data_IF_576681805117
#
_entry.id   IF_576681805117
#
_cell.length_a   1.000
_cell.length_b   1.000
_cell.length_c   1.000
_cell.angle_alpha   90.00
_cell.angle_beta   90.00
_cell.angle_gamma   90.00
#
_symmetry.space_group_name_H-M   'P 1'
#
loop_
_entity.id
_entity.type
_entity.pdbx_description
1 polymer ?
#
# COMPACT_ATOMS: atom_id res chain seq x y z
N UNK A 1 21.04 -11.65 34.77
CA UNK A 1 20.07 -12.86 33.90
C UNK A 1 20.48 -13.99 33.08
N UNK A 2 19.76 -14.67 32.99
CA UNK A 2 20.23 -15.53 32.12
C UNK A 2 19.54 -15.12 31.10
N UNK A 3 20.16 -14.75 29.89
CA UNK A 3 18.75 -14.99 28.40
C UNK A 3 19.16 -16.07 27.69
N UNK A 4 20.09 -16.42 27.17
CA UNK A 4 20.29 -17.42 26.39
C UNK A 4 21.27 -19.10 27.48
N UNK A 5 21.20 -19.96 27.00
CA UNK A 5 22.33 -20.90 26.97
C UNK A 5 22.51 -21.92 25.92
N UNK A 6 24.05 -21.82 25.77
CA UNK A 6 24.13 -22.27 24.31
C UNK A 6 24.61 -23.86 24.97
N UNK A 7 23.80 -24.78 24.01
CA UNK A 7 24.19 -26.27 24.64
C UNK A 7 25.28 -26.93 22.53
N UNK A 8 25.75 -27.44 23.36
CA UNK A 8 27.58 -28.32 22.31
C UNK A 8 26.85 -30.04 22.20
N UNK A 9 27.26 -30.20 21.71
CA UNK A 9 27.47 -31.82 21.20
C UNK A 9 29.05 -32.26 21.66
N UNK A 10 29.21 -33.48 21.52
CA UNK A 10 30.06 -33.94 22.14
C UNK A 10 31.50 -33.88 21.65
N UNK A 11 30.98 -33.19 19.98
CA UNK A 11 32.31 -32.67 19.19
C UNK A 11 32.86 -31.47 19.47
N UNK A 12 31.81 -30.45 20.71
CA UNK A 12 31.82 -29.30 20.90
C UNK A 12 31.37 -28.40 19.71
N UNK A 13 30.35 -29.52 18.48
CA UNK A 13 29.43 -27.99 17.89
C UNK A 13 27.94 -27.58 18.20
N UNK A 14 27.47 -26.87 18.23
CA UNK A 14 26.24 -25.85 18.49
C UNK A 14 24.73 -26.92 17.92
N UNK A 15 24.72 -27.56 19.25
CA UNK A 15 23.42 -28.93 19.14
C UNK A 15 22.38 -27.93 18.74
N UNK A 16 21.46 -26.94 20.50
CA UNK A 16 20.38 -25.98 20.40
C UNK A 16 21.09 -24.95 21.28
N UNK A 17 20.58 -23.92 21.23
CA UNK A 17 20.08 -22.56 21.86
C UNK A 17 19.13 -22.48 22.66
N UNK A 18 18.69 -22.54 24.15
CA UNK A 18 17.55 -21.77 24.77
C UNK A 18 17.67 -20.65 24.96
N UNK A 19 16.03 -20.12 25.20
CA UNK A 19 16.19 -18.80 25.34
C UNK A 19 15.14 -18.97 26.67
N UNK A 20 15.32 -18.38 27.71
CA UNK A 20 14.93 -17.33 28.63
C UNK A 20 14.29 -16.12 28.73
N UNK A 21 12.95 -15.66 29.08
CA UNK A 21 12.27 -14.69 29.62
C UNK A 21 12.84 -13.90 30.98
N UNK A 22 12.20 -12.62 31.26
CA UNK A 22 13.06 -11.98 32.35
C UNK A 22 12.16 -13.12 33.63
N UNK A 23 11.99 -13.87 33.64
CA UNK A 23 11.26 -14.89 34.62
C UNK A 23 12.22 -15.97 34.89
N UNK A 24 13.10 -16.06 34.15
CA UNK A 24 13.86 -17.77 34.10
C UNK A 24 13.21 -18.75 33.51
N UNK A 25 11.78 -18.28 32.62
CA UNK A 25 11.05 -19.22 31.43
C UNK A 25 11.51 -19.44 30.20
N UNK A 26 12.04 -20.88 29.58
CA UNK A 26 12.00 -21.36 28.81
C UNK A 26 11.08 -20.89 27.64
N UNK A 27 11.17 -20.48 26.63
CA UNK A 27 10.07 -19.65 25.56
C UNK A 27 10.64 -20.35 24.48
N UNK A 28 11.87 -20.71 24.33
CA UNK A 28 12.32 -21.07 22.66
C UNK A 28 13.14 -21.92 22.95
N UNK A 29 13.74 -23.32 22.31
CA UNK A 29 14.74 -23.82 21.61
C UNK A 29 14.86 -23.61 20.26
N UNK A 30 16.12 -23.50 19.76
CA UNK A 30 16.43 -23.42 18.44
C UNK A 30 17.78 -24.48 18.39
N UNK A 31 17.37 -25.27 17.84
CA UNK A 31 18.60 -26.69 16.92
C UNK A 31 19.06 -25.90 15.95
N UNK A 32 20.36 -26.58 15.85
CA UNK A 32 21.46 -26.21 14.69
C UNK A 32 21.78 -27.27 13.88
N UNK A 33 22.33 -27.39 13.15
CA UNK A 33 23.01 -27.92 11.95
C UNK A 33 24.29 -27.67 10.94
N UNK A 34 25.38 -28.16 11.50
CA UNK A 34 26.52 -27.69 10.84
C UNK A 34 26.29 -26.19 10.85
N UNK A 35 26.11 -25.67 11.72
CA UNK A 35 26.09 -24.11 11.84
C UNK A 35 24.95 -22.86 11.57
N UNK A 36 24.04 -23.98 11.12
CA UNK A 36 22.75 -23.39 10.50
C UNK A 36 21.49 -23.72 11.35
N UNK A 37 20.79 -22.50 11.27
CA UNK A 37 19.72 -22.89 12.26
C UNK A 37 18.00 -23.52 11.46
N UNK A 38 17.98 -24.88 11.79
CA UNK A 38 17.43 -25.92 11.42
C UNK A 38 15.88 -25.68 11.99
N UNK A 39 15.29 -25.17 13.20
CA UNK A 39 14.36 -25.51 13.73
C UNK A 39 14.32 -24.63 14.83
N UNK A 40 13.03 -24.07 15.50
CA UNK A 40 12.64 -23.20 16.67
C UNK A 40 11.57 -23.97 17.18
N UNK A 41 12.02 -24.48 18.36
CA UNK A 41 10.38 -24.80 19.20
C UNK A 41 10.16 -23.87 20.01
N UNK A 42 8.98 -23.61 20.55
CA UNK A 42 8.01 -22.13 21.38
C UNK A 42 7.28 -23.07 22.12
N UNK A 43 7.65 -22.72 23.49
CA UNK A 43 7.10 -23.30 24.92
C UNK A 43 5.84 -22.45 25.68
N UNK A 44 4.65 -22.69 25.66
CA UNK A 44 3.85 -22.18 26.79
C UNK A 44 4.56 -21.79 27.73
N UNK A 45 3.27 -21.04 28.92
CA UNK A 45 3.79 -20.97 30.51
C UNK A 45 4.09 -22.27 31.15
N UNK A 46 3.37 -23.57 30.46
CA UNK A 46 3.73 -25.02 30.93
C UNK A 46 4.55 -25.71 30.89
N UNK A 47 5.41 -25.43 30.28
CA UNK A 47 6.41 -25.75 29.17
C UNK A 47 6.15 -26.89 28.28
N UNK A 48 4.64 -26.65 27.82
CA UNK A 48 4.51 -27.31 26.82
C UNK A 48 4.38 -26.83 25.47
N UNK A 49 4.99 -27.74 24.67
CA UNK A 49 5.45 -26.87 22.85
C UNK A 49 3.65 -26.41 21.99
N UNK A 50 3.69 -25.79 21.99
CA UNK A 50 2.87 -25.08 21.03
C UNK A 50 3.35 -24.30 19.84
N UNK A 51 4.33 -23.90 19.61
CA UNK A 51 4.98 -23.83 18.29
C UNK A 51 5.88 -24.12 17.47
N UNK A 52 6.30 -24.78 16.01
CA UNK A 52 7.66 -24.67 15.49
C UNK A 52 8.20 -24.00 14.34
N UNK A 53 8.77 -23.68 13.96
CA UNK A 53 9.26 -23.33 12.32
C UNK A 53 9.08 -24.56 11.70
N UNK A 54 9.17 -23.89 10.41
CA UNK A 54 9.47 -25.07 9.37
C UNK A 54 10.44 -24.88 8.65
N UNK A 55 11.39 -26.13 9.04
CA UNK A 55 12.85 -25.92 8.38
C UNK A 55 13.13 -25.02 6.79
N UNK A 56 14.10 -24.27 6.40
CA UNK A 56 14.31 -24.18 5.43
C UNK A 56 12.90 -23.25 4.55
N UNK A 57 12.45 -22.50 5.96
CA UNK A 57 11.08 -22.11 5.25
C UNK A 57 10.85 -20.92 6.13
N UNK A 58 10.28 -19.95 5.95
CA UNK A 58 9.53 -18.88 6.48
C UNK A 58 8.57 -19.52 7.50
N UNK A 59 7.56 -20.75 7.40
CA UNK A 59 6.68 -21.17 7.64
C UNK A 59 6.51 -21.65 9.44
N UNK A 60 5.59 -21.42 9.99
CA UNK A 60 5.45 -21.67 11.12
C UNK A 60 3.95 -22.29 11.70
N UNK A 61 4.42 -23.59 12.64
CA UNK A 61 3.20 -24.61 12.46
C UNK A 61 2.90 -24.06 14.47
N UNK A 62 1.45 -23.89 14.60
CA UNK A 62 0.93 -23.84 15.76
C UNK A 62 0.51 -25.29 15.76
N UNK A 63 0.79 -25.26 17.44
CA UNK A 63 0.30 -27.07 18.10
C UNK A 63 -0.49 -26.81 19.18
N UNK A 64 -1.86 -27.26 19.36
CA UNK A 64 -2.52 -27.46 20.86
C UNK A 64 -3.14 -25.80 21.06
N UNK A 65 -2.88 -25.50 20.04
CA UNK A 65 -4.05 -24.03 20.13
C UNK A 65 -5.25 -24.04 19.78
N UNK A 66 -6.57 -23.97 20.62
CA UNK A 66 -8.02 -24.66 20.22
C UNK A 66 -8.65 -24.35 19.15
N UNK A 67 -7.88 -22.80 18.27
CA UNK A 67 -8.79 -21.91 17.26
C UNK A 67 -7.72 -21.79 16.28
N UNK A 68 -6.20 -21.58 16.39
CA UNK A 68 -5.19 -21.68 15.57
C UNK A 68 -4.05 -22.35 15.16
N UNK A 69 -4.86 -23.80 15.60
CA UNK A 69 -3.91 -25.01 15.32
C UNK A 69 -3.51 -25.07 13.75
N UNK A 70 -2.71 -25.32 13.16
CA UNK A 70 -2.40 -25.13 11.55
C UNK A 70 -0.77 -24.43 11.34
N UNK A 71 -0.99 -24.94 10.32
CA UNK A 71 0.53 -24.30 9.53
C UNK A 71 -0.03 -23.28 9.07
N UNK A 72 0.98 -22.17 8.98
CA UNK A 72 0.97 -20.66 8.51
C UNK A 72 2.02 -20.46 7.88
N UNK A 73 2.10 -19.59 6.36
CA UNK A 73 2.90 -19.60 5.58
C UNK A 73 4.30 -18.64 6.09
N UNK A 74 4.36 -18.02 6.95
CA UNK A 74 5.17 -17.39 7.60
C UNK A 74 4.38 -16.50 8.94
N UNK A 75 5.29 -15.61 9.61
CA UNK A 75 5.12 -15.12 10.72
C UNK A 75 3.69 -14.53 10.55
N UNK A 76 3.35 -13.24 9.73
CA UNK A 76 2.68 -12.22 9.16
C UNK A 76 0.95 -13.19 8.72
N UNK A 77 1.14 -14.28 8.69
CA UNK A 77 -0.25 -14.84 8.24
C UNK A 77 -0.92 -15.26 9.60
N UNK A 78 0.03 -15.63 10.53
CA UNK A 78 -0.23 -16.69 11.91
C UNK A 78 -0.83 -14.97 12.84
N UNK A 79 -0.12 -14.33 12.95
CA UNK A 79 -0.61 -12.68 13.27
C UNK A 79 -1.82 -11.83 12.81
N UNK A 80 -1.83 -12.71 11.78
CA UNK A 80 -3.43 -12.00 11.08
C UNK A 80 -4.80 -12.96 11.84
N UNK A 81 -4.44 -14.35 11.54
CA UNK A 81 -5.24 -15.30 11.61
C UNK A 81 -5.34 -15.14 13.50
N UNK A 82 -4.66 -14.90 13.95
CA UNK A 82 -4.47 -14.68 15.34
C UNK A 82 -5.56 -13.00 15.80
N UNK A 83 -5.57 -12.59 15.44
CA UNK A 83 -6.09 -10.79 15.58
C UNK A 83 -7.65 -11.09 15.09
N UNK A 84 -7.93 -11.75 13.61
CA UNK A 84 -9.02 -12.47 13.66
C UNK A 84 -10.28 -13.22 14.25
N UNK A 85 -9.71 -14.15 15.01
CA UNK A 85 -10.46 -15.01 16.15
C UNK A 85 -10.71 -14.56 17.18
N UNK A 86 -9.47 -13.39 18.00
CA UNK A 86 -9.86 -12.53 18.74
C UNK A 86 -10.33 -11.53 18.94
N UNK A 87 -11.19 -11.34 17.23
CA UNK A 87 -11.93 -10.37 16.94
C UNK A 87 -11.65 -8.72 17.58
N UNK A 88 -10.18 -8.86 17.25
CA UNK A 88 -9.33 -7.37 17.95
C UNK A 88 -9.11 -6.73 15.95
N UNK A 89 -8.69 -7.14 15.08
CA UNK A 89 -8.86 -6.62 14.38
C UNK A 89 -8.44 -7.77 12.57
N UNK A 90 -8.85 -7.08 11.64
CA UNK A 90 -8.69 -8.01 10.39
C UNK A 90 -7.54 -7.78 9.32
N UNK A 91 -6.28 -6.43 9.88
CA UNK A 91 -5.98 -5.73 9.10
C UNK A 91 -4.13 -5.31 10.42
N UNK A 92 -3.25 -5.04 10.00
CA UNK A 92 -2.11 -4.80 10.79
C UNK A 92 -0.95 -3.73 10.47
N UNK A 93 -0.71 -2.89 11.63
CA UNK A 93 0.39 -1.79 12.19
C UNK A 93 2.03 -2.39 12.37
N UNK A 94 2.78 -2.27 11.48
CA UNK A 94 4.28 -3.09 11.98
C UNK A 94 4.75 -1.69 12.54
N UNK A 95 5.03 -2.63 14.21
CA UNK A 95 6.42 -1.73 14.34
C UNK A 95 8.00 -2.10 14.55
N UNK A 96 7.70 -3.86 14.03
CA UNK A 96 8.80 -4.57 13.77
C UNK A 96 9.19 -4.75 12.56
N UNK A 97 10.77 -4.93 11.92
CA UNK A 97 11.26 -4.55 10.99
C UNK A 97 11.34 -6.16 10.73
N UNK A 98 11.50 -7.12 11.27
CA UNK A 98 11.35 -8.73 11.04
C UNK A 98 10.37 -9.14 10.29
N UNK A 99 9.29 -8.79 10.33
CA UNK A 99 7.82 -8.66 10.02
C UNK A 99 7.92 -7.90 8.59
N UNK A 100 8.63 -7.43 8.13
CA UNK A 100 8.49 -6.44 6.67
C UNK A 100 9.24 -7.80 5.31
N UNK A 101 10.67 -8.17 5.93
CA UNK A 101 10.91 -8.81 5.16
C UNK A 101 10.30 -10.54 4.61
N UNK A 102 9.38 -10.63 5.49
CA UNK A 102 7.73 -11.77 5.45
C UNK A 102 6.86 -11.21 4.02
N UNK A 103 6.83 -10.30 4.33
CA UNK A 103 5.76 -9.08 3.65
C UNK A 103 5.95 -9.11 1.77
N UNK A 104 6.80 -9.65 1.38
CA UNK A 104 7.47 -9.46 -0.09
C UNK A 104 6.01 -9.74 -1.24
N UNK A 105 4.80 -10.12 -0.32
CA UNK A 105 3.79 -9.35 -1.19
C UNK A 105 2.48 -9.47 -0.19
N UNK A 106 1.88 -8.11 -0.44
CA UNK A 106 0.36 -7.97 0.48
C UNK A 106 0.72 -7.24 1.78
N UNK A 107 0.94 -5.91 2.05
CA UNK A 107 0.56 -5.21 2.98
C UNK A 107 -0.57 -4.90 3.20
N UNK A 108 -0.86 -5.27 4.10
CA UNK A 108 -2.67 -4.91 4.52
C UNK A 108 -2.41 -4.38 5.99
N UNK A 109 -3.17 -3.01 6.34
CA UNK A 109 -3.22 -2.14 6.91
C UNK A 109 -3.93 -2.00 8.30
N UNK A 110 -3.22 -1.77 9.25
CA UNK A 110 -4.34 -1.80 10.71
C UNK A 110 -5.20 -0.57 10.49
N UNK A 111 -6.39 -0.65 10.87
CA UNK A 111 -7.26 0.28 11.75
C UNK A 111 -7.38 -0.46 12.90
N UNK A 112 -7.19 0.38 14.25
CA UNK A 112 -8.00 -0.12 15.43
C UNK A 112 -9.65 -0.55 15.71
N UNK A 113 -10.39 -1.58 15.80
CA UNK A 113 -11.90 -1.73 15.75
C UNK A 113 -12.19 -0.64 16.72
N UNK A 114 -13.76 -0.47 16.51
CA UNK A 114 -14.44 0.69 17.10
C UNK A 114 -14.33 0.31 18.81
N UNK A 115 -13.64 1.43 19.10
CA UNK A 115 -13.91 1.92 20.49
C UNK A 115 -12.52 2.85 21.12
N UNK A 116 -11.67 2.77 20.39
CA UNK A 116 -10.41 3.61 20.97
C UNK A 116 -10.11 4.67 19.70
N UNK A 117 -9.57 6.21 20.53
CA UNK A 117 -9.53 7.38 19.70
C UNK A 117 -8.04 7.20 19.45
N UNK A 118 -7.61 8.17 18.41
CA UNK A 118 -6.12 8.64 18.30
C UNK A 118 -5.53 9.11 19.75
N UNK A 119 -6.66 9.51 20.26
CA UNK A 119 -6.12 10.57 21.85
C UNK A 119 -5.42 9.69 22.46
N UNK A 120 -6.02 8.16 22.78
CA UNK A 120 -5.61 7.37 23.39
C UNK A 120 -4.11 6.44 23.49
N UNK A 121 -4.15 6.85 21.69
CA UNK A 121 -1.84 6.57 21.77
C UNK A 121 -1.56 7.69 22.21
N UNK A 122 -1.46 8.95 21.71
CA UNK A 122 -0.66 10.15 22.17
C UNK A 122 -0.60 10.14 24.01
N UNK A 123 -1.30 9.20 24.93
CA UNK A 123 -1.90 9.49 26.15
C UNK A 123 -0.44 8.71 26.96
N UNK A 124 0.49 8.19 26.62
CA UNK A 124 1.73 7.88 27.71
C UNK A 124 3.20 8.30 27.46
N UNK A 125 3.62 8.98 26.51
CA UNK A 125 4.79 8.99 26.41
C UNK A 125 5.17 10.53 26.04
N UNK A 126 4.39 11.23 25.34
CA UNK A 126 4.81 12.45 24.98
C UNK A 126 5.76 12.46 23.53
N UNK A 127 5.59 11.26 23.26
CA UNK A 127 6.53 11.39 21.64
C UNK A 127 5.55 10.66 20.50
N UNK A 128 5.20 11.59 19.55
CA UNK A 128 3.96 11.15 18.55
C UNK A 128 5.20 9.60 18.27
N UNK A 129 4.61 8.69 17.88
CA UNK A 129 4.84 7.50 17.41
C UNK A 129 4.49 8.06 16.56
N UNK A 130 5.07 7.54 14.73
CA UNK A 130 4.91 7.92 13.58
C UNK A 130 3.76 6.33 12.94
N UNK A 131 2.51 6.76 12.52
CA UNK A 131 1.84 6.08 11.70
C UNK A 131 1.99 5.92 10.19
N UNK A 132 3.44 4.56 9.96
CA UNK A 132 3.04 4.31 8.35
C UNK A 132 1.61 3.40 8.10
N UNK A 133 1.24 4.19 6.71
CA UNK A 133 -0.49 3.86 6.18
C UNK A 133 0.38 3.43 4.98
N UNK A 134 -0.07 1.80 4.74
CA UNK A 134 0.42 1.40 3.39
C UNK A 134 -1.11 1.25 2.42
N UNK A 135 -2.19 1.92 2.92
CA UNK A 135 -3.44 1.16 2.04
C UNK A 135 -3.33 2.22 0.78
N UNK A 136 -4.36 1.61 -0.15
CA UNK A 136 -4.55 2.13 -0.96
C UNK A 136 -5.63 3.50 -1.21
N UNK A 137 -5.98 3.59 0.05
CA UNK A 137 -7.22 4.74 0.56
C UNK A 137 -7.09 5.12 1.61
N UNK A 138 -6.36 6.13 1.39
CA UNK A 138 -5.60 6.86 2.64
C UNK A 138 -6.30 8.29 2.56
N UNK A 139 -6.78 7.86 3.59
CA UNK A 139 -7.90 9.70 4.12
C UNK A 139 -7.19 10.77 5.09
N UNK A 140 -7.35 11.86 4.73
CA UNK A 140 -6.42 12.90 5.46
C UNK A 140 -6.65 12.57 7.22
N UNK A 141 -5.96 11.93 7.93
CA UNK A 141 -6.42 11.41 9.30
C UNK A 141 -5.62 12.54 10.15
N UNK A 142 -4.69 12.16 10.33
CA UNK A 142 -4.41 13.20 11.19
C UNK A 142 -2.80 13.44 11.02
N UNK A 143 -1.70 14.38 11.27
CA UNK A 143 -0.59 15.13 10.86
C UNK A 143 0.43 13.84 11.28
N UNK A 144 -0.19 12.81 11.94
CA UNK A 144 0.97 11.49 12.57
C UNK A 144 0.98 10.85 11.36
N UNK A 145 0.37 10.37 10.75
CA UNK A 145 0.01 9.87 9.40
C UNK A 145 1.32 9.87 8.48
N UNK A 146 2.37 8.63 7.87
CA UNK A 146 3.04 8.81 6.82
C UNK A 146 2.39 7.83 5.65
N UNK A 147 2.24 8.55 4.89
CA UNK A 147 1.83 7.43 3.66
C UNK A 147 2.78 6.82 2.77
N UNK A 148 3.17 5.52 2.82
CA UNK A 148 4.11 4.34 2.19
C UNK A 148 3.56 4.27 0.57
N UNK A 149 4.58 4.76 -0.29
CA UNK A 149 4.36 4.82 -1.70
C UNK A 149 4.75 3.50 -2.09
N UNK A 150 4.46 2.52 -2.80
CA UNK A 150 4.60 1.28 -3.40
C UNK A 150 4.99 1.93 -4.51
N UNK A 151 6.06 1.15 -5.52
CA UNK A 151 6.37 1.20 -6.63
C UNK A 151 5.67 0.96 -7.77
N UNK A 152 6.18 1.42 -8.98
CA UNK A 152 4.91 1.13 -9.77
C UNK A 152 5.47 -0.50 -10.52
N UNK A 153 4.91 -1.35 -10.88
CA UNK A 153 5.51 -2.39 -10.86
C UNK A 153 5.13 -2.82 -12.48
N UNK A 154 4.27 -1.93 -13.17
CA UNK A 154 3.59 -2.39 -14.43
C UNK A 154 4.36 -1.41 -15.70
N UNK A 155 5.28 -1.65 -16.54
CA UNK A 155 4.82 -0.73 -17.79
C UNK A 155 3.91 -1.29 -19.03
N UNK A 156 2.96 -0.17 -18.93
CA UNK A 156 2.28 -0.48 -20.13
C UNK A 156 2.92 -0.02 -21.60
N UNK A 157 3.00 -0.95 -22.24
CA UNK A 157 3.00 -0.71 -23.77
C UNK A 157 1.66 0.51 -24.50
N UNK A 158 0.90 0.16 -23.81
CA UNK A 158 -0.60 0.70 -24.34
C UNK A 158 -0.32 2.58 -23.64
N UNK A 159 -0.22 3.67 -24.37
CA UNK A 159 -0.91 4.73 -23.79
C UNK A 159 -2.27 5.28 -23.37
N UNK A 160 -2.16 4.82 -21.79
CA UNK A 160 -3.52 4.77 -21.32
C UNK A 160 -3.67 6.02 -20.66
N UNK A 161 -5.09 6.62 -20.35
CA UNK A 161 -5.90 7.47 -19.37
C UNK A 161 -6.26 7.01 -18.77
N UNK A 162 -6.55 7.40 -17.21
CA UNK A 162 -7.60 7.12 -16.53
C UNK A 162 -8.23 7.69 -16.10
N UNK A 163 -9.45 7.52 -15.75
CA UNK A 163 -10.97 8.58 -15.24
C UNK A 163 -11.70 7.61 -14.45
N UNK A 164 -11.75 8.40 -13.27
CA UNK A 164 -12.64 7.53 -12.74
C UNK A 164 -13.91 8.33 -11.99
N UNK A 165 -15.48 8.43 -12.06
CA UNK A 165 -16.37 8.75 -11.41
C UNK A 165 -17.30 8.42 -11.20
N UNK A 166 -18.10 8.70 -10.23
CA UNK A 166 -19.46 8.64 -9.27
C UNK A 166 -20.61 8.74 -10.01
N UNK A 167 -20.01 8.99 -10.96
CA UNK A 167 -21.99 9.13 -12.37
C UNK A 167 -20.95 9.29 -13.45
N UNK A 168 -22.39 9.67 -14.34
CA UNK A 168 -21.78 9.72 -15.91
C UNK A 168 -22.20 11.31 -16.44
N UNK A 169 -21.18 11.96 -15.69
CA UNK A 169 -21.00 13.24 -16.23
C UNK A 169 -19.44 14.00 -16.05
N UNK A 170 -18.81 13.32 -17.54
CA UNK A 170 -17.46 13.64 -17.52
C UNK A 170 -17.52 15.20 -18.63
N UNK A 171 -16.30 15.79 -17.75
CA UNK A 171 -16.27 17.24 -19.07
C UNK A 171 -15.79 16.96 -20.31
N UNK A 172 -16.31 17.27 -21.33
CA UNK A 172 -15.84 17.09 -22.70
C UNK A 172 -15.01 16.17 -23.43
N UNK A 173 -15.50 15.11 -22.60
CA UNK A 173 -14.79 13.58 -23.07
C UNK A 173 -15.08 12.81 -24.19
N UNK A 174 -16.08 13.08 -25.38
CA UNK A 174 -16.42 12.75 -26.26
C UNK A 174 -15.24 13.65 -27.45
N UNK A 175 -14.94 15.13 -27.41
CA UNK A 175 -14.29 16.33 -27.43
C UNK A 175 -12.46 15.30 -27.41
N UNK A 176 -11.82 14.75 -26.26
CA UNK A 176 -11.08 14.08 -25.74
C UNK A 176 -10.81 13.06 -26.34
N UNK A 177 -11.74 11.98 -26.41
CA UNK A 177 -11.60 10.50 -27.06
C UNK A 177 -11.52 10.70 -28.39
N UNK A 178 -11.74 11.67 -29.13
CA UNK A 178 -12.06 11.88 -30.70
C UNK A 178 -10.20 12.81 -31.14
N UNK A 179 -9.87 13.56 -30.31
CA UNK A 179 -8.84 13.73 -30.58
C UNK A 179 -7.54 13.15 -30.25
N UNK A 180 -7.55 12.18 -29.25
CA UNK A 180 -6.24 11.41 -28.79
C UNK A 180 -6.74 10.18 -29.14
N UNK A 181 -6.87 9.57 -30.34
CA UNK A 181 -6.92 8.17 -30.93
C UNK A 181 -6.10 7.33 -30.46
N UNK A 182 -4.95 7.58 -30.28
CA UNK A 182 -3.86 7.09 -29.98
C UNK A 182 -3.24 6.53 -28.78
N UNK A 183 -4.32 7.26 -27.78
CA UNK A 183 -4.83 6.64 -26.26
C UNK A 183 -5.49 6.14 -26.14
N UNK A 184 -5.68 5.00 -25.21
CA UNK A 184 -6.78 4.02 -24.53
C UNK A 184 -6.99 4.55 -23.37
N UNK A 185 -8.44 5.55 -23.72
CA UNK A 185 -9.54 5.76 -22.11
C UNK A 185 -9.83 4.42 -21.40
N UNK A 186 -9.29 4.33 -20.78
CA UNK A 186 -9.58 3.40 -18.93
C UNK A 186 -11.08 4.61 -18.56
N UNK A 187 -12.33 3.94 -18.53
CA UNK A 187 -13.33 5.03 -18.08
C UNK A 187 -13.98 3.87 -16.45
N UNK A 188 -14.02 4.63 -15.39
CA UNK A 188 -14.36 3.44 -14.29
C UNK A 188 -15.48 4.80 -13.41
N UNK A 189 -16.56 3.88 -13.20
CA UNK A 189 -17.07 4.18 -12.12
C UNK A 189 -17.34 3.24 -11.13
N UNK A 190 -17.67 3.57 -9.70
CA UNK A 190 -18.13 3.27 -8.49
C UNK A 190 -19.63 2.55 -8.23
N UNK A 191 -20.30 3.28 -9.39
CA UNK A 191 -21.83 2.96 -8.97
C UNK A 191 -22.14 1.99 -10.44
N UNK A 192 -23.61 1.83 -10.71
CA UNK A 192 -24.27 1.92 -12.22
C UNK A 192 -24.34 3.18 -13.33
N UNK A 193 -24.00 3.16 -14.10
CA UNK A 193 -23.65 3.93 -15.37
C UNK A 193 -25.08 4.09 -16.15
N UNK A 194 -25.47 5.49 -16.94
CA UNK A 194 -26.45 5.33 -17.63
C UNK A 194 -25.95 4.56 -19.06
N UNK A 195 -26.89 4.82 -19.81
CA UNK A 195 -27.04 4.13 -21.28
C UNK A 195 -25.92 5.07 -22.10
N UNK A 196 -26.08 6.52 -21.84
CA UNK A 196 -25.14 7.66 -22.32
C UNK A 196 -23.62 7.19 -22.34
N UNK A 197 -23.37 7.18 -20.86
CA UNK A 197 -21.96 6.98 -20.19
C UNK A 197 -21.49 5.16 -21.28
N UNK A 198 -22.64 4.35 -21.18
CA UNK A 198 -21.88 2.62 -21.86
C UNK A 198 -21.52 3.17 -23.43
N UNK A 199 -22.08 4.05 -23.93
CA UNK A 199 -21.97 4.38 -25.89
C UNK A 199 -20.93 4.73 -25.54
N UNK A 200 -20.14 5.72 -24.83
CA UNK A 200 -18.94 5.70 -24.64
C UNK A 200 -17.67 4.96 -25.37
N UNK A 201 -17.90 3.31 -24.58
CA UNK A 201 -17.18 1.96 -25.03
C UNK A 201 -17.59 1.75 -26.59
N UNK A 202 -18.16 1.95 -27.45
CA UNK A 202 -18.40 2.20 -28.83
C UNK A 202 -16.90 2.41 -29.74
N UNK A 203 -16.34 3.72 -28.82
CA UNK A 203 -15.25 3.54 -29.46
C UNK A 203 -13.88 2.89 -29.70
N UNK A 204 -13.29 2.43 -30.32
CA UNK A 204 -12.12 1.54 -30.10
C UNK A 204 -11.14 1.92 -29.14
N UNK A 205 -10.96 2.79 -29.08
CA UNK A 205 -9.84 3.48 -27.95
C UNK A 205 -10.52 3.37 -26.07
N UNK A 206 -12.02 3.26 -26.13
CA UNK A 206 -12.44 3.23 -24.70
C UNK A 206 -12.58 2.39 -23.99
N UNK A 207 -12.35 1.67 -22.64
CA UNK A 207 -12.99 0.49 -22.28
C UNK A 207 -14.25 1.41 -20.90
N UNK A 208 -14.61 0.81 -21.03
CA UNK A 208 -15.59 1.48 -19.53
C UNK A 208 -15.92 0.06 -18.72
N UNK A 209 -15.87 0.42 -17.43
CA UNK A 209 -16.24 -0.46 -15.95
C UNK A 209 -16.74 0.01 -15.28
N UNK A 210 -18.30 -0.33 -15.12
CA UNK A 210 -19.37 0.00 -14.15
C UNK A 210 -18.59 -1.07 -12.72
N UNK A 211 -19.27 -0.74 -11.64
CA UNK A 211 -18.68 -1.00 -10.28
C UNK A 211 -17.18 -1.63 -10.09
N UNK A 212 -16.24 -0.75 -10.35
CA UNK A 212 -15.11 -0.48 -10.30
C UNK A 212 -14.45 -1.38 -8.81
N UNK A 213 -13.99 -2.02 -8.59
CA UNK A 213 -13.82 -2.45 -7.12
C UNK A 213 -12.04 -1.68 -6.61
N UNK A 214 -11.69 -1.58 -5.32
CA UNK A 214 -10.29 -1.05 -5.43
C UNK A 214 -9.05 -1.38 -5.83
N UNK A 215 -9.61 -2.59 -5.82
CA UNK A 215 -8.54 -3.29 -7.00
C UNK A 215 -8.46 -2.80 -7.81
N UNK A 216 -9.64 -2.96 -8.92
CA UNK A 216 -9.45 -2.35 -10.15
C UNK A 216 -9.06 -0.67 -10.40
N UNK A 217 -9.00 -0.24 -9.15
CA UNK A 217 -8.78 1.28 -9.31
C UNK A 217 -7.60 0.96 -9.38
N UNK A 218 -6.68 0.45 -8.40
CA UNK A 218 -5.54 0.07 -7.89
C UNK A 218 -4.37 -0.36 -9.34
N UNK A 219 -5.33 -1.35 -10.14
CA UNK A 219 -4.58 -1.68 -11.29
C UNK A 219 -4.67 -0.94 -12.39
N UNK A 220 -5.50 0.23 -12.51
CA UNK A 220 -5.54 0.95 -13.61
C UNK A 220 -4.58 2.28 -13.09
N UNK A 221 -4.49 2.52 -11.85
CA UNK A 221 -3.27 3.56 -11.49
C UNK A 221 -1.71 3.07 -12.05
N UNK A 222 -1.99 1.48 -11.74
CA UNK A 222 -0.54 0.84 -12.01
C UNK A 222 -0.09 1.07 -13.62
N UNK A 223 -1.10 0.99 -14.80
CA UNK A 223 -1.06 0.95 -16.20
C UNK A 223 -1.35 2.42 -16.68
N UNK A 224 -2.02 3.31 -15.96
CA UNK A 224 -2.52 4.75 -17.14
C UNK A 224 -0.87 5.57 -16.75
N UNK A 225 -0.82 6.76 -17.72
CA UNK A 225 0.04 7.37 -18.41
C UNK A 225 -0.72 8.46 -17.71
N UNK A 226 -1.49 9.08 -17.67
CA UNK A 226 -2.09 10.02 -17.40
C UNK A 226 -3.57 10.08 -16.54
N UNK A 227 -3.36 10.53 -15.54
CA UNK A 227 -5.03 10.69 -14.98
C UNK A 227 -5.87 12.51 -15.29
N UNK A 228 -6.98 11.81 -16.10
CA UNK A 228 -8.16 13.26 -15.90
C UNK A 228 -9.53 13.23 -15.07
N UNK A 229 -8.72 14.69 -14.24
CA UNK A 229 -9.55 15.29 -13.34
C UNK A 229 -11.08 15.48 -14.04
N UNK A 230 -11.64 14.96 -14.82
CA UNK A 230 -12.54 15.52 -15.10
C UNK A 230 -14.47 15.32 -15.37
N UNK A 231 -14.30 14.48 -14.23
CA UNK A 231 -15.24 14.28 -13.18
C UNK A 231 -16.42 15.53 -12.78
N UNK A 232 -17.71 15.37 -12.55
CA UNK A 232 -18.57 16.05 -11.94
C UNK A 232 -18.28 15.71 -10.61
N UNK A 233 -19.14 16.52 -9.76
CA UNK A 233 -19.38 16.78 -8.43
C UNK A 233 -18.21 16.28 -7.30
N UNK A 234 -17.70 15.27 -7.05
CA UNK A 234 -17.11 14.78 -5.94
C UNK A 234 -15.75 13.98 -6.07
N UNK A 235 -14.48 14.17 -5.97
CA UNK A 235 -13.93 13.83 -6.30
C UNK A 235 -13.87 12.08 -5.46
N UNK A 236 -13.73 10.67 -6.08
CA UNK A 236 -13.70 9.70 -5.50
C UNK A 236 -12.45 9.29 -5.44
N UNK A 237 -12.78 8.15 -4.14
CA UNK A 237 -12.08 7.30 -3.68
C UNK A 237 -9.98 8.12 -3.42
N UNK A 238 -10.47 9.75 -3.16
CA UNK A 238 -8.80 10.35 -2.95
C UNK A 238 -7.97 10.17 -4.69
N UNK A 239 -8.23 9.59 -5.60
CA UNK A 239 -8.24 9.43 -6.65
C UNK A 239 -6.64 10.48 -6.89
N UNK A 240 -6.89 11.86 -6.93
CA UNK A 240 -6.47 12.89 -7.61
C UNK A 240 -4.56 12.29 -6.68
N UNK A 241 -4.81 12.72 -5.56
CA UNK A 241 -3.77 11.89 -4.49
C UNK A 241 -2.95 10.69 -4.74
N UNK A 242 -3.78 9.52 -5.10
CA UNK A 242 -3.24 8.16 -5.56
C UNK A 242 -2.39 8.45 -6.62
N UNK A 243 -3.05 9.10 -7.52
CA UNK A 243 -2.01 9.78 -9.05
C UNK A 243 -0.85 9.84 -8.61
N UNK A 244 -1.06 11.18 -8.60
CA UNK A 244 0.54 12.05 -8.07
C UNK A 244 1.26 11.35 -7.12
N UNK A 245 0.71 10.28 -6.27
CA UNK A 245 1.86 9.89 -5.27
C UNK A 245 2.50 8.30 -6.43
N UNK A 246 2.14 7.85 -7.39
CA UNK A 246 2.43 7.20 -8.56
C UNK A 246 3.05 7.83 -9.76
N UNK A 247 3.50 9.39 -9.41
CA UNK A 247 4.11 9.93 -10.64
C UNK A 247 2.99 9.91 -11.59
N UNK A 248 1.66 9.87 -11.79
CA UNK A 248 0.67 10.02 -12.54
C UNK A 248 0.59 11.41 -12.81
N UNK A 249 0.92 12.42 -14.05
CA UNK A 249 0.35 13.83 -14.26
C UNK A 249 -1.00 13.57 -14.06
N UNK A 250 -1.34 14.91 -13.01
CA UNK A 250 -3.21 15.05 -13.61
C UNK A 250 -3.54 16.04 -13.96
N UNK A 251 -4.32 16.17 -14.79
CA UNK A 251 -4.77 17.58 -16.12
C UNK A 251 -6.17 17.60 -15.43
N UNK A 252 -6.97 18.82 -15.67
CA UNK A 252 -8.23 18.88 -15.54
C UNK A 252 -8.85 20.50 -16.20
N UNK A 253 -10.25 20.30 -16.28
CA UNK A 253 -10.83 21.65 -16.39
C UNK A 253 -11.01 22.39 -15.67
N UNK A 254 -10.77 24.12 -15.40
CA UNK A 254 -10.92 25.12 -14.27
C UNK A 254 -11.69 24.70 -13.13
N UNK A 255 -13.21 24.75 -14.06
CA UNK A 255 -14.07 25.30 -13.53
C UNK A 255 -15.02 23.34 -12.42
N UNK A 256 -14.59 22.60 -12.66
CA UNK A 256 -14.58 21.22 -12.05
C UNK A 256 -13.80 20.89 -11.40
N UNK A 257 -12.47 21.17 -11.59
CA UNK A 257 -10.98 20.62 -10.94
C UNK A 257 -10.95 20.54 -9.44
N UNK A 258 -11.19 19.53 -9.07
CA UNK A 258 -10.99 19.02 -7.42
C UNK A 258 -9.86 19.57 -7.01
N UNK A 259 -9.18 19.64 -5.96
CA UNK A 259 -8.06 20.08 -5.24
C UNK A 259 -7.08 21.00 -5.89
N UNK A 260 -7.78 21.74 -6.25
CA UNK A 260 -7.18 22.78 -7.41
C UNK A 260 -5.69 23.05 -6.51
N UNK A 261 -5.44 23.42 -4.99
CA UNK A 261 -3.73 23.40 -4.72
C UNK A 261 -2.90 22.37 -5.36
N UNK A 262 -3.65 20.73 -5.56
CA UNK A 262 -2.33 19.96 -6.16
C UNK A 262 -2.06 20.26 -7.41
N UNK A 263 -2.88 21.05 -8.55
CA UNK A 263 -2.99 20.83 -9.86
C UNK A 263 -1.86 22.04 -10.99
N UNK A 264 -0.65 21.52 -11.44
CA UNK A 264 0.62 22.02 -11.66
C UNK A 264 -0.52 23.36 -12.54
N UNK A 265 -0.31 24.43 -12.88
CA UNK A 265 -0.76 25.18 -13.61
C UNK A 265 -0.91 25.22 -15.00
N UNK A 266 0.10 25.29 -15.57
CA UNK A 266 -0.26 24.63 -17.03
C UNK A 266 -0.89 23.50 -17.34
N UNK A 267 -1.60 22.39 -16.30
CA UNK A 267 -2.32 20.97 -16.97
C UNK A 267 -3.65 21.72 -16.21
N UNK A 268 -4.49 22.68 -15.83
CA UNK A 268 -5.69 23.22 -15.83
C UNK A 268 -6.14 23.98 -16.99
N UNK A 269 -6.98 23.88 -17.76
CA UNK A 269 -7.53 24.47 -18.84
C UNK A 269 -9.43 24.78 -18.34
N UNK A 270 -9.28 26.10 -19.11
CA UNK A 270 -10.43 26.51 -19.64
C UNK A 270 -11.42 25.68 -20.64
N UNK A 271 -12.75 25.89 -20.70
CA UNK A 271 -13.47 24.53 -21.59
C UNK A 271 -13.17 24.67 -23.03
N UNK A 272 -13.32 26.18 -23.30
CA UNK A 272 -12.85 26.39 -24.55
C UNK A 272 -11.23 26.33 -25.28
N UNK A 273 -10.51 25.54 -24.25
CA UNK A 273 -8.94 25.07 -24.60
C UNK A 273 -8.95 24.02 -24.72
N UNK A 274 -10.06 23.34 -25.60
CA UNK A 274 -9.97 21.63 -25.44
C UNK A 274 -8.68 21.00 -26.85
N UNK A 275 -8.53 22.50 -27.56
CA UNK A 275 -7.35 22.02 -28.18
C UNK A 275 -6.16 21.91 -28.27
N UNK A 276 -6.46 23.03 -27.16
CA UNK A 276 -4.20 22.88 -25.66
C UNK A 276 -4.75 22.06 -25.39
N UNK A 277 -5.49 21.57 -24.70
CA UNK A 277 -5.76 20.12 -23.68
C UNK A 277 -4.84 19.16 -24.59
N UNK A 278 -5.83 18.94 -25.61
CA UNK A 278 -5.10 17.22 -26.48
C UNK A 278 -3.72 17.06 -26.92
N UNK A 279 -3.19 18.79 -27.49
CA UNK A 279 -1.71 18.71 -27.70
C UNK A 279 -1.06 19.12 -26.61
N UNK A 280 -1.15 19.39 -25.56
CA UNK A 280 -0.49 19.45 -24.04
C UNK A 280 -0.10 18.32 -23.85
N UNK A 281 -1.53 17.18 -23.38
CA UNK A 281 -1.16 15.60 -23.67
C UNK A 281 -0.28 15.47 -24.84
N UNK A 282 -0.05 14.98 -25.82
CA UNK A 282 0.13 14.80 -26.89
C UNK A 282 1.97 15.22 -26.54
N UNK A 283 2.27 16.35 -25.86
CA UNK A 283 3.18 16.98 -25.81
C UNK A 283 4.07 16.24 -24.82
N UNK A 284 3.27 16.35 -23.04
CA UNK A 284 3.86 15.25 -22.33
C UNK A 284 4.45 13.98 -22.40
N UNK A 285 3.77 13.06 -23.54
CA UNK A 285 3.91 11.68 -23.90
C UNK A 285 5.20 11.41 -24.23
N UNK A 286 5.95 12.73 -25.08
CA UNK A 286 7.52 12.88 -25.30
C UNK A 286 8.00 13.44 -24.35
N UNK A 287 7.80 14.12 -23.76
CA UNK A 287 8.89 14.86 -23.09
C UNK A 287 9.18 14.67 -21.27
N UNK A 288 9.83 13.88 -20.88
CA UNK A 288 9.97 12.91 -19.49
C UNK A 288 10.26 14.51 -18.58
N UNK A 289 11.33 15.33 -19.31
CA UNK A 289 11.80 16.18 -18.40
C UNK A 289 10.58 17.03 -17.72
N UNK A 290 9.83 17.30 -18.93
CA UNK A 290 8.37 18.30 -18.18
C UNK A 290 7.25 17.34 -17.22
N UNK A 291 7.11 16.27 -18.11
CA UNK A 291 6.57 15.44 -16.96
C UNK A 291 7.12 15.12 -15.67
N UNK A 292 8.34 15.33 -15.18
CA UNK A 292 8.36 14.82 -14.05
C UNK A 292 9.24 16.60 -13.55
N UNK A 293 8.93 17.89 -14.03
CA UNK A 293 8.42 18.68 -13.48
C UNK A 293 6.73 18.55 -12.78
N UNK A 294 6.14 18.32 -13.65
CA UNK A 294 4.51 18.12 -13.37
C UNK A 294 4.72 17.82 -12.37
N UNK A 295 5.09 16.11 -12.34
CA UNK A 295 5.19 15.24 -10.77
C UNK A 295 5.42 15.99 -9.94
N UNK A 296 6.74 16.34 -10.05
CA UNK A 296 6.91 16.52 -8.98
C UNK A 296 6.59 17.90 -8.61
N UNK A 297 6.15 19.21 -9.16
CA UNK A 297 5.21 19.79 -8.60
C UNK A 297 4.15 19.60 -7.92
N UNK A 298 2.85 18.14 -8.41
CA UNK A 298 1.84 18.13 -8.10
C UNK A 298 2.60 16.94 -6.67
N UNK A 299 3.47 16.66 -6.64
CA UNK A 299 3.98 15.78 -5.48
C UNK A 299 4.20 17.00 -4.04
N UNK A 300 4.83 17.79 -4.17
CA UNK A 300 5.64 18.79 -3.51
C UNK A 300 3.99 19.77 -2.88
N UNK A 301 2.55 19.32 -3.35
CA UNK A 301 1.42 20.04 -3.19
C UNK A 301 0.92 19.18 -2.49
N UNK A 302 1.06 18.26 -1.57
CA UNK A 302 0.56 17.32 -0.68
C UNK A 302 0.67 17.40 0.30
N UNK A 303 -0.56 17.51 0.56
CA UNK A 303 -0.66 18.14 2.36
C UNK A 303 -1.02 17.02 3.60
N UNK A 304 0.07 16.62 3.11
CA UNK A 304 0.48 14.91 3.98
C UNK A 304 1.87 14.50 3.35
N UNK A 305 2.47 13.75 4.89
CA UNK A 305 3.64 13.29 4.94
C UNK A 305 3.81 11.70 3.97
N UNK A 306 4.38 11.41 3.04
CA UNK A 306 5.01 10.02 2.09
C UNK A 306 5.74 9.86 2.37
N UNK A 307 6.34 8.38 2.58
CA UNK A 307 7.95 8.05 1.93
C UNK A 307 7.66 6.89 1.16
N UNK A 308 8.96 6.57 0.61
CA UNK A 308 8.96 5.79 -0.45
C UNK A 308 9.31 4.14 -0.15
N UNK A 309 8.37 3.40 0.04
CA UNK A 309 8.79 1.98 0.68
C UNK A 309 9.93 1.43 0.65
N UNK A 310 11.24 2.57 -0.14
CA UNK A 310 12.30 2.03 -0.06
C UNK A 310 12.97 2.25 1.19
N UNK A 311 12.46 3.83 1.30
CA UNK A 311 12.77 5.20 2.34
C UNK A 311 12.34 4.54 4.21
N UNK A 312 10.95 3.76 4.12
CA UNK A 312 10.93 3.06 5.30
C UNK A 312 11.49 1.96 5.37
N UNK A 313 11.86 1.20 4.74
CA UNK A 313 13.06 0.41 4.66
C UNK A 313 14.20 0.66 5.11
N UNK A 314 14.52 1.22 4.67
CA UNK A 314 16.08 2.29 5.02
C UNK A 314 16.12 2.89 6.80
N UNK A 315 14.80 3.74 7.00
CA UNK A 315 14.72 4.57 7.73
C UNK A 315 14.26 3.21 9.14
N UNK A 316 13.88 1.89 8.77
CA UNK A 316 13.54 0.99 10.03
C UNK A 316 14.76 0.54 9.92
N UNK A 317 15.65 -0.62 8.62
CA UNK A 317 16.80 -0.95 8.61
C UNK A 317 18.16 -0.51 8.78
N UNK A 318 18.22 1.39 9.24
CA UNK A 318 19.44 1.82 9.44
C UNK A 318 19.61 1.89 10.95
N UNK A 319 19.35 1.26 11.79
CA UNK A 319 19.78 1.21 12.99
C UNK A 319 19.70 -0.35 13.63
N UNK A 320 20.11 -1.55 13.17
CA UNK A 320 21.01 -2.46 13.62
C UNK A 320 22.28 -2.53 13.35
N UNK A 321 23.23 -1.33 13.35
CA UNK A 321 24.47 -1.55 14.07
C UNK A 321 24.69 -1.26 15.00
N UNK A 322 25.07 -2.38 15.81
CA UNK A 322 25.50 -1.97 17.56
C UNK A 322 23.97 -1.96 18.45
N UNK A 323 24.00 -3.21 18.46
CA UNK A 323 24.33 -3.33 20.10
C UNK A 323 24.06 -5.12 20.16
#
# INVERSE_FOLDING_TARGET
>A
MVHSIDWLDDKGQLAYVETYNDYGKLYTREYYKNNNSLITIYYNKSGQEYAQTVPKSSGIMIINHSQLSGYYANRLTLLTDYLKQNGISDKLVLLDSNLIEDANQAIDCINLNDCRTLRDLVGTNNQLEMIYDFSDSSQRLVDSYIKVVKPRTESSLVKTIFILSASDELEMIEELIEGLQEYHFMIGARTMVSQKFLNLGRNKNVTISAHMSKLDVERALQKCEFYLDINHFFEVDYILSRAILYDIPVLSFRDIAHQKAYIYPETIFDKNQIVNFIDYIKRLSTSPDLKNEITLYQKNQLDFCYLSLQDVINQLGGNCGHL
#
